data_IF_117206725740
#
_entry.id   IF_117206725740
#
_cell.length_a   1.000
_cell.length_b   1.000
_cell.length_c   1.000
_cell.angle_alpha   90.00
_cell.angle_beta   90.00
_cell.angle_gamma   90.00
#
_symmetry.space_group_name_H-M   'P 1'
#
loop_
_entity.id
_entity.type
_entity.pdbx_description
1 polymer ?
#
# COMPACT_ATOMS: atom_id res chain seq x y z
N UNK A 1 -7.79 -16.28 20.17
CA UNK A 1 -6.45 -15.58 20.30
C UNK A 1 -6.76 -14.13 19.18
N UNK A 2 -6.58 -12.67 19.65
CA UNK A 2 -6.52 -11.72 18.49
C UNK A 2 -5.69 -11.71 17.94
N UNK A 3 -5.27 -11.89 17.08
CA UNK A 3 -4.18 -11.36 16.38
C UNK A 3 -3.76 -9.91 16.45
N UNK A 4 -2.62 -9.64 16.82
CA UNK A 4 -2.13 -8.42 16.99
C UNK A 4 -2.19 -7.61 16.04
N UNK A 5 -3.35 -6.75 15.63
CA UNK A 5 -3.30 -5.14 14.89
C UNK A 5 -2.64 -5.02 14.57
N UNK A 6 -2.32 -4.45 13.29
CA UNK A 6 -0.79 -3.69 12.78
C UNK A 6 -0.95 -2.03 13.02
N UNK A 7 -0.06 -1.74 13.53
CA UNK A 7 -0.37 -0.11 13.42
C UNK A 7 0.16 0.24 11.89
N UNK A 8 -0.96 0.96 11.08
CA UNK A 8 -0.49 1.39 9.78
C UNK A 8 -0.43 2.44 9.80
N UNK A 9 0.52 3.14 9.25
CA UNK A 9 0.51 4.88 9.13
C UNK A 9 0.85 4.94 7.84
N UNK A 10 0.85 6.22 6.90
CA UNK A 10 0.69 6.39 5.43
C UNK A 10 1.56 7.52 5.97
N UNK A 11 3.30 7.65 5.54
CA UNK A 11 4.13 8.52 5.40
C UNK A 11 3.69 9.92 4.50
N UNK A 12 4.07 11.12 5.09
CA UNK A 12 3.84 12.54 5.02
C UNK A 12 4.23 12.33 3.55
N UNK A 13 5.71 11.71 2.81
CA UNK A 13 5.46 11.69 1.10
C UNK A 13 4.50 11.29 0.38
N UNK A 14 3.75 9.69 0.52
CA UNK A 14 2.52 9.20 0.20
C UNK A 14 1.24 9.91 0.65
N UNK A 15 0.91 10.89 1.59
CA UNK A 15 0.33 11.83 1.95
C UNK A 15 -0.26 12.72 0.50
N UNK A 16 1.36 13.36 0.48
CA UNK A 16 1.22 14.42 -0.39
C UNK A 16 1.05 14.05 -1.95
N UNK A 17 1.27 12.60 -1.84
CA UNK A 17 1.02 11.88 -3.57
C UNK A 17 -0.66 11.71 -3.38
N UNK A 18 -1.39 11.40 -2.36
CA UNK A 18 -2.86 11.29 -2.42
C UNK A 18 -3.16 12.73 -2.72
N UNK A 19 -2.81 13.87 -2.01
CA UNK A 19 -3.46 15.23 -2.22
C UNK A 19 -3.57 15.25 -3.89
N UNK A 20 -2.57 14.66 -4.76
CA UNK A 20 -2.19 15.16 -5.98
C UNK A 20 -2.96 14.19 -6.83
N UNK A 21 -2.95 12.64 -6.54
CA UNK A 21 -3.82 11.74 -6.93
C UNK A 21 -5.37 12.00 -6.84
N UNK A 22 -6.13 12.81 -5.89
CA UNK A 22 -7.59 13.42 -5.40
C UNK A 22 -8.10 12.18 -4.96
N UNK A 23 -9.32 12.75 -4.01
CA UNK A 23 -9.88 12.03 -2.83
C UNK A 23 -10.18 10.24 -3.50
N UNK A 24 -10.73 10.18 -4.74
CA UNK A 24 -10.70 9.24 -4.53
C UNK A 24 -9.57 7.71 -4.79
N UNK A 25 -8.43 8.43 -4.81
CA UNK A 25 -7.19 7.70 -4.31
C UNK A 25 -6.81 7.47 -2.59
N UNK A 26 -7.19 8.77 -2.44
CA UNK A 26 -7.11 8.72 -0.63
C UNK A 26 -7.71 7.59 -0.37
N UNK A 27 -9.37 7.65 -0.88
CA UNK A 27 -10.39 6.94 0.03
C UNK A 27 -10.05 5.69 0.14
N UNK A 28 -9.69 4.76 -1.42
CA UNK A 28 -8.82 3.83 -1.70
C UNK A 28 -7.65 3.44 -0.89
N UNK A 29 -7.14 3.64 -0.55
CA UNK A 29 -5.13 3.66 -0.06
C UNK A 29 -5.77 3.79 1.66
N UNK A 30 -6.93 4.60 2.06
CA UNK A 30 -7.44 4.00 3.67
C UNK A 30 -8.31 2.93 3.65
N UNK A 31 -8.53 2.64 2.90
CA UNK A 31 -9.32 0.98 2.55
C UNK A 31 -8.39 0.20 2.56
N UNK A 32 -7.02 0.43 1.89
CA UNK A 32 -5.79 -0.55 2.01
C UNK A 32 -5.34 -0.94 3.58
N UNK A 33 -5.10 0.49 3.74
CA UNK A 33 -4.71 0.57 5.50
C UNK A 33 -5.43 -0.09 6.42
N UNK A 34 -6.73 -0.30 5.96
CA UNK A 34 -7.26 -0.56 7.19
C UNK A 34 -7.62 -2.27 6.76
N UNK A 35 -7.43 -2.69 5.38
CA UNK A 35 -6.44 -4.27 5.60
C UNK A 35 -5.50 -4.51 5.89
N UNK A 36 -4.55 -3.75 5.69
CA UNK A 36 -3.23 -4.12 6.25
C UNK A 36 -3.50 -4.32 7.55
N UNK A 37 -3.74 -3.57 8.42
CA UNK A 37 -4.07 -3.47 9.81
C UNK A 37 -4.26 -5.22 10.22
N UNK A 38 -4.96 -5.67 9.46
CA UNK A 38 -5.48 -7.39 9.49
C UNK A 38 -4.82 -8.05 8.73
N UNK A 39 -4.15 -7.62 7.51
CA UNK A 39 -3.52 -8.23 6.90
C UNK A 39 -2.45 -7.96 6.70
N UNK A 40 -1.23 -8.10 7.22
CA UNK A 40 0.23 -7.08 7.31
C UNK A 40 1.32 -7.51 5.77
N UNK A 41 1.39 -8.81 5.58
CA UNK A 41 1.74 -9.22 4.47
C UNK A 41 0.88 -9.58 2.89
N UNK A 42 0.23 -8.30 3.21
CA UNK A 42 -0.55 -8.27 1.59
C UNK A 42 0.72 -8.10 0.35
N UNK A 43 0.32 -8.44 -0.32
CA UNK A 43 0.85 -7.98 -1.77
C UNK A 43 2.14 -8.81 -1.91
N UNK A 44 3.22 -8.63 -2.71
CA UNK A 44 3.86 -9.52 -2.91
C UNK A 44 5.30 -8.57 -2.37
N UNK A 45 6.30 -9.47 -1.40
CA UNK A 45 7.77 -9.01 -0.89
C UNK A 45 8.63 -8.71 -2.03
N UNK A 46 9.78 -7.30 -1.68
CA UNK A 46 9.99 -6.83 -2.87
C UNK A 46 11.56 -7.56 -2.55
N UNK A 47 11.72 -6.51 -1.41
CA UNK A 47 13.25 -6.83 -0.38
C UNK A 47 13.03 -7.24 0.79
N UNK A 48 13.71 -7.32 1.67
CA UNK A 48 14.13 -7.30 2.97
C UNK A 48 15.36 -6.30 3.64
N UNK A 49 15.11 -5.46 4.37
CA UNK A 49 16.02 -4.89 4.90
C UNK A 49 17.07 -5.66 5.89
N UNK A 50 17.83 -4.91 6.35
CA UNK A 50 18.20 -4.91 8.03
C UNK A 50 17.69 -5.03 8.94
N UNK A 51 17.38 -6.23 10.23
CA UNK A 51 16.97 -6.31 11.29
C UNK A 51 15.22 -6.90 10.85
N UNK A 52 15.03 -7.29 9.43
CA UNK A 52 13.91 -7.96 9.19
C UNK A 52 12.49 -7.40 8.70
N UNK A 53 13.23 -6.02 8.75
CA UNK A 53 11.65 -5.09 8.18
C UNK A 53 11.66 -5.61 6.56
N UNK A 54 10.67 -5.42 5.74
CA UNK A 54 10.55 -5.97 4.67
C UNK A 54 9.62 -4.71 3.74
N UNK A 55 9.90 -5.19 2.78
CA UNK A 55 9.67 -3.70 1.62
C UNK A 55 8.53 -4.02 0.98
N UNK A 56 7.54 -3.95 1.16
CA UNK A 56 6.04 -5.36 0.07
C UNK A 56 5.58 -4.14 -1.24
N UNK A 57 5.01 -4.92 -1.94
CA UNK A 57 4.51 -3.64 -2.91
C UNK A 57 3.17 -4.56 -3.58
N UNK A 58 2.09 -3.66 -3.01
CA UNK A 58 0.72 -4.31 -3.28
C UNK A 58 0.07 -3.33 -4.49
N UNK A 59 -0.74 -4.20 -5.71
CA UNK A 59 -1.64 -3.22 -5.95
C UNK A 59 -3.01 -3.44 -6.09
N UNK A 60 -3.61 -2.12 -6.13
CA UNK A 60 -4.96 -1.63 -5.47
C UNK A 60 -5.61 -1.82 -7.31
N UNK A 61 -6.34 -2.30 -7.62
CA UNK A 61 -7.48 -3.24 -9.11
C UNK A 61 -7.93 -1.34 -9.32
N UNK A 62 -8.22 -0.87 -10.56
CA UNK A 62 -8.60 0.02 -10.64
C UNK A 62 -10.36 0.59 -10.49
N UNK A 63 -10.81 1.73 -10.33
CA UNK A 63 -11.88 2.16 -9.71
C UNK A 63 -13.01 3.43 -10.44
N UNK A 64 -14.07 2.95 -10.86
CA UNK A 64 -14.82 4.43 -11.65
C UNK A 64 -14.06 5.78 -10.99
N UNK A 65 -13.16 5.75 -10.67
CA UNK A 65 -13.04 7.26 -9.92
C UNK A 65 -11.45 7.08 -9.78
N UNK A 66 -11.05 6.36 -9.98
CA UNK A 66 -9.31 6.16 -9.67
C UNK A 66 -8.97 5.02 -10.40
N UNK A 67 -7.31 5.36 -10.80
CA UNK A 67 -6.48 4.43 -11.55
C UNK A 67 -6.01 3.34 -10.74
N UNK A 68 -5.61 2.63 -11.38
CA UNK A 68 -4.99 0.93 -10.62
C UNK A 68 -3.95 2.12 -10.00
N UNK A 69 -3.56 1.42 -8.61
CA UNK A 69 -2.45 1.59 -7.92
C UNK A 69 -1.37 1.21 -7.64
N UNK A 70 -0.54 0.95 -7.80
CA UNK A 70 0.68 0.38 -7.02
C UNK A 70 1.67 1.13 -5.69
N UNK A 71 0.99 0.43 -4.48
CA UNK A 71 1.07 0.64 -3.15
C UNK A 71 2.37 -0.13 -2.51
N UNK A 72 3.23 1.28 -2.59
CA UNK A 72 4.83 0.21 -1.71
C UNK A 72 4.49 0.23 -0.40
N UNK A 73 4.62 -0.49 0.69
CA UNK A 73 4.87 -0.38 2.35
C UNK A 73 5.95 -1.11 2.64
N UNK A 74 6.70 -0.17 3.83
CA UNK A 74 7.36 -1.43 4.33
C UNK A 74 6.51 -1.73 5.98
N UNK A 75 6.78 -3.57 6.15
CA UNK A 75 6.23 -4.18 6.67
C UNK A 75 7.83 -4.31 8.35
N UNK A 76 7.32 -4.18 9.58
CA UNK A 76 8.26 -4.36 10.32
C UNK A 76 7.38 -5.20 11.64
N UNK A 77 7.77 -6.36 11.55
CA UNK A 77 6.91 -7.44 12.49
C UNK A 77 7.81 -7.50 13.84
N UNK A 78 8.31 -6.20 14.30
CA UNK A 78 9.17 -6.29 15.53
C UNK A 78 9.82 -4.88 15.93
N UNK A 79 9.49 -4.48 17.20
CA UNK A 79 8.89 -4.78 18.40
C UNK A 79 7.06 -5.13 18.08
N UNK A 80 6.39 -5.69 18.87
CA UNK A 80 4.97 -5.49 18.95
C UNK A 80 4.61 -4.50 19.25
N UNK A 81 3.34 -3.77 18.67
CA UNK A 81 2.94 -4.45 17.70
C UNK A 81 3.23 -4.18 16.46
N UNK A 82 3.32 -5.06 15.70
CA UNK A 82 3.84 -5.32 14.11
C UNK A 82 3.38 -3.73 13.48
N UNK A 83 4.20 -2.71 12.59
CA UNK A 83 4.16 -1.94 12.16
C UNK A 83 4.07 -1.77 10.36
N UNK A 84 3.02 -1.14 9.65
CA UNK A 84 3.02 -1.08 8.00
C UNK A 84 3.30 0.01 7.99
N UNK A 85 4.13 1.15 7.03
CA UNK A 85 4.44 2.25 6.96
C UNK A 85 4.41 2.49 4.86
N UNK A 86 3.31 2.80 4.94
CA UNK A 86 2.54 3.27 3.31
C UNK A 86 3.53 4.68 3.13
N UNK A 87 4.74 3.93 1.72
CA UNK A 87 5.80 5.02 1.70
C UNK A 87 5.51 5.47 0.38
N UNK A 88 4.94 4.74 -0.60
CA UNK A 88 4.56 5.35 -2.13
C UNK A 88 3.13 4.78 -2.51
N UNK A 89 2.81 5.71 -3.21
CA UNK A 89 1.70 5.86 -3.99
C UNK A 89 1.82 6.19 -5.48
N UNK A 90 1.64 4.99 -6.24
CA UNK A 90 2.02 5.65 -7.54
C UNK A 90 0.52 4.90 -8.61
N UNK A 91 0.06 5.52 -9.71
CA UNK A 91 -0.47 4.90 -10.58
C UNK A 91 0.01 3.84 -11.46
N UNK A 92 -0.85 2.84 -11.70
CA UNK A 92 0.05 1.30 -12.01
C UNK A 92 -0.24 1.77 -13.54
N UNK A 93 0.32 2.39 -14.50
CA UNK A 93 0.58 2.54 -15.75
C UNK A 93 -0.19 1.55 -16.71
N UNK A 94 -0.11 -0.20 -15.86
CA UNK A 94 0.09 -1.09 -16.86
C UNK A 94 -1.58 -1.25 -18.19
N UNK A 95 -2.35 0.24 -18.88
CA UNK A 95 -3.13 0.49 -19.30
C UNK A 95 -2.81 0.87 -20.82
N UNK A 96 -1.63 0.35 -21.50
CA UNK A 96 -2.01 0.55 -22.79
C UNK A 96 -1.24 0.12 -23.69
N UNK A 97 -1.24 -1.59 -23.48
CA UNK A 97 -1.50 -2.27 -24.34
C UNK A 97 -2.35 -3.21 -24.30
N UNK A 98 -3.50 -2.78 -24.89
CA UNK A 98 -4.75 -3.09 -25.60
C UNK A 98 -5.55 -2.52 -26.22
N UNK A 99 -4.91 -1.94 -27.21
CA UNK A 99 -5.59 -1.52 -28.49
C UNK A 99 -5.14 -2.02 -30.02
N UNK A 100 -5.47 -3.03 -29.97
CA UNK A 100 -5.66 -4.26 -31.75
C UNK A 100 -5.99 -5.31 -31.59
N UNK A 101 -7.25 -5.57 -31.79
CA UNK A 101 -7.93 -6.53 -32.72
C UNK A 101 -9.15 -6.30 -32.91
#
# INVERSE_FOLDING_TARGET
MTEPTAVVEITHTARKRLDLLGPAAEAVVEALRAELERKQQLGRRVRVLDQGAEVRVTRVEARAACPALSVTYVHLPHPAPPTCAIVSVVPDDTGDEDDKA
#
